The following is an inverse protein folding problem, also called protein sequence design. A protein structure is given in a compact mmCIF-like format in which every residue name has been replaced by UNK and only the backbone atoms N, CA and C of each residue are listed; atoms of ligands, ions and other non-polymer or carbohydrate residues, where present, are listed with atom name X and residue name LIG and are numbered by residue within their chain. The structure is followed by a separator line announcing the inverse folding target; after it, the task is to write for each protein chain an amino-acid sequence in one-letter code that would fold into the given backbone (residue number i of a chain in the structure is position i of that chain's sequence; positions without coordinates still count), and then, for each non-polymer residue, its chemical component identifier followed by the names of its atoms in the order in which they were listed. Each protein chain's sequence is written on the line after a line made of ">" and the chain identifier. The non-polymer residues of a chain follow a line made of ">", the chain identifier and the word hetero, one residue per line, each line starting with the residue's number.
data_IF_034569788400
#
_entry.id   IF_034569788400
#
_cell.length_a   1.000
_cell.length_b   1.000
_cell.length_c   1.000
_cell.angle_alpha   90.00
_cell.angle_beta   90.00
_cell.angle_gamma   90.00
#
_symmetry.space_group_name_H-M   'P 1'
#
loop_
_entity.id
_entity.type
_entity.pdbx_description
1 polymer ?
#
# COMPACT_ATOMS: atom_id res chain seq x y z
N UNK A 1 -25.40 8.27 9.47
CA UNK A 1 -24.06 8.41 10.17
C UNK A 1 -24.05 10.16 9.69
N UNK A 2 -23.36 11.25 10.40
CA UNK A 2 -22.80 12.96 9.90
C UNK A 2 -21.55 11.94 8.75
N UNK A 3 -21.57 12.76 7.58
CA UNK A 3 -20.44 12.44 6.55
C UNK A 3 -18.63 12.31 6.94
N UNK A 4 -19.10 13.22 8.16
CA UNK A 4 -17.58 13.77 8.82
C UNK A 4 -17.43 11.94 9.73
N UNK A 5 -18.11 11.10 9.88
CA UNK A 5 -17.77 10.22 10.76
C UNK A 5 -17.44 8.44 9.81
N UNK A 6 -17.47 8.73 8.61
CA UNK A 6 -17.69 7.60 7.93
C UNK A 6 -16.39 8.15 6.77
N UNK A 7 -15.52 6.97 6.56
CA UNK A 7 -14.68 6.61 5.24
C UNK A 7 -15.44 5.52 4.63
N UNK A 8 -15.18 6.06 3.55
CA UNK A 8 -15.50 5.13 2.41
C UNK A 8 -14.64 4.67 1.42
N UNK A 9 -14.23 3.34 0.98
CA UNK A 9 -13.34 3.28 -0.13
C UNK A 9 -14.13 1.95 -0.92
N UNK A 10 -14.24 2.43 -2.72
CA UNK A 10 -14.21 1.98 -3.67
C UNK A 10 -13.23 0.96 -4.09
N UNK A 11 -13.66 -0.46 -4.36
CA UNK A 11 -12.85 -0.88 -5.37
C UNK A 11 -12.56 -0.17 -6.14
N UNK A 12 -11.46 -0.63 -7.47
CA UNK A 12 -11.13 -0.63 -8.93
C UNK A 12 -12.45 -0.74 -9.74
N UNK A 13 -13.66 -1.40 -9.64
CA UNK A 13 -14.47 -1.86 -10.63
C UNK A 13 -15.69 -1.44 -10.00
N UNK A 14 -15.14 -0.47 -9.03
CA UNK A 14 -16.66 0.37 -8.38
C UNK A 14 -17.82 -1.08 -8.22
N UNK A 15 -17.86 -1.98 -8.09
CA UNK A 15 -18.68 -3.28 -7.11
C UNK A 15 -18.34 -3.79 -5.78
N UNK A 16 -17.36 -3.18 -5.10
CA UNK A 16 -17.11 -3.87 -3.38
C UNK A 16 -17.02 -1.87 -3.33
N UNK A 17 -17.72 -1.95 -1.94
CA UNK A 17 -17.54 -0.62 -0.78
C UNK A 17 -17.06 -1.54 0.38
N UNK A 18 -15.83 -0.58 0.97
CA UNK A 18 -15.52 -1.14 2.18
C UNK A 18 -15.58 0.27 3.04
N UNK A 19 -16.25 0.59 4.47
CA UNK A 19 -16.45 1.27 4.95
C UNK A 19 -16.13 1.46 6.19
N UNK A 20 -15.35 2.38 7.01
CA UNK A 20 -14.82 2.58 8.55
C UNK A 20 -16.11 3.82 8.84
N UNK A 21 -16.59 3.35 10.60
CA UNK A 21 -17.19 4.52 11.27
C UNK A 21 -16.17 4.72 12.34
N UNK A 22 -16.12 5.68 12.60
CA UNK A 22 -15.45 7.11 13.09
C UNK A 22 -16.25 6.98 14.76
N UNK A 23 -17.04 6.00 15.21
CA UNK A 23 -18.32 6.65 16.37
C UNK A 23 -18.29 5.12 16.82
N UNK A 24 -17.32 4.58 17.84
CA UNK A 24 -17.49 3.44 18.75
C UNK A 24 -18.15 3.49 19.55
N UNK A 25 -18.70 5.09 20.28
CA UNK A 25 -19.79 4.86 21.10
C UNK A 25 -21.05 4.92 20.92
N UNK A 26 -21.17 5.13 20.08
CA UNK A 26 -22.86 5.16 19.38
C UNK A 26 -23.01 4.61 18.04
N UNK A 27 -22.32 3.31 17.89
CA UNK A 27 -22.44 1.98 17.08
C UNK A 27 -24.01 1.67 17.25
N UNK A 28 -24.62 1.67 16.63
CA UNK A 28 -26.54 0.73 16.73
C UNK A 28 -25.65 -0.50 16.57
N UNK A 29 -26.76 -1.26 17.52
CA UNK A 29 -26.52 -3.25 17.23
C UNK A 29 -26.68 -3.74 15.77
N UNK A 30 -27.58 -2.60 15.28
CA UNK A 30 -28.26 -2.76 14.07
C UNK A 30 -27.76 -1.67 13.18
N UNK A 31 -26.96 -1.66 11.98
CA UNK A 31 -26.38 -0.71 11.06
C UNK A 31 -27.78 -1.08 9.76
N UNK A 32 -28.33 -0.32 8.88
CA UNK A 32 -29.04 -0.35 7.78
C UNK A 32 -28.02 0.70 7.01
N UNK A 33 -27.77 0.02 5.57
CA UNK A 33 -26.94 0.52 4.68
C UNK A 33 -28.28 0.80 3.52
N UNK A 34 -28.38 2.04 2.91
CA UNK A 34 -29.38 2.05 1.39
C UNK A 34 -28.21 2.21 0.41
N UNK A 35 -27.93 1.17 -0.54
CA UNK A 35 -27.24 1.47 -1.55
C UNK A 35 -27.75 1.61 -2.70
N UNK A 36 -27.67 2.72 -3.40
CA UNK A 36 -28.26 3.13 -4.84
C UNK A 36 -27.71 2.63 -5.89
N UNK A 37 -27.59 1.90 -6.99
CA UNK A 37 -27.25 1.86 -8.10
C UNK A 37 -28.19 1.37 -9.40
N UNK A 38 -27.32 1.55 -10.63
CA UNK A 38 -28.10 0.66 -11.93
C UNK A 38 -28.12 -0.49 -12.09
N UNK A 39 -29.13 -1.00 -11.98
CA UNK A 39 -28.96 -2.58 -12.23
C UNK A 39 -30.16 -3.06 -13.33
N UNK A 40 -29.19 -4.12 -14.00
CA UNK A 40 -29.86 -4.58 -15.43
C UNK A 40 -31.15 -5.05 -15.23
N UNK A 41 -32.57 -4.96 -15.85
CA UNK A 41 -33.81 -5.53 -15.82
C UNK A 41 -33.37 -6.66 -16.44
N UNK A 42 -34.68 -7.55 -16.57
CA UNK A 42 -35.16 -8.70 -17.32
C UNK A 42 -34.86 -8.43 -18.81
N UNK A 43 -34.66 -7.17 -19.36
CA UNK A 43 -35.18 -6.61 -21.06
C UNK A 43 -33.48 -6.14 -21.15
N UNK A 44 -32.56 -6.32 -20.42
CA UNK A 44 -30.91 -5.64 -20.77
C UNK A 44 -31.13 -4.32 -20.24
N UNK A 45 -32.09 -3.56 -19.81
CA UNK A 45 -32.26 -2.37 -19.57
C UNK A 45 -31.46 -1.72 -17.81
N UNK A 46 -31.00 -0.41 -18.47
CA UNK A 46 -30.33 -0.08 -16.61
C UNK A 46 -31.07 0.59 -15.94
N UNK A 47 -32.05 0.23 -14.71
CA UNK A 47 -33.02 0.96 -14.04
C UNK A 47 -32.23 1.11 -12.78
N UNK A 48 -32.59 2.66 -12.42
CA UNK A 48 -31.78 2.89 -10.59
C UNK A 48 -32.66 1.72 -10.14
N UNK A 49 -32.24 1.27 -8.95
CA UNK A 49 -32.38 0.16 -7.51
C UNK A 49 -31.53 0.64 -6.49
N UNK A 50 -32.84 0.69 -5.63
CA UNK A 50 -32.01 1.13 -3.87
C UNK A 50 -31.91 -0.51 -3.13
N UNK A 51 -30.82 -1.04 -2.58
CA UNK A 51 -30.62 -2.10 -2.23
C UNK A 51 -30.68 -2.04 -0.67
N UNK A 52 -31.18 -2.58 0.49
CA UNK A 52 -31.35 -2.07 1.72
C UNK A 52 -30.42 -3.60 2.36
N UNK A 53 -29.26 -3.02 2.98
CA UNK A 53 -28.72 -4.15 3.01
C UNK A 53 -28.54 -3.87 4.91
N UNK A 54 -29.05 -5.00 6.04
CA UNK A 54 -29.15 -4.91 7.56
C UNK A 54 -27.82 -6.07 7.64
N UNK A 55 -26.71 -4.93 8.53
CA UNK A 55 -25.97 -5.53 9.51
C UNK A 55 -26.16 -5.60 10.78
N UNK A 56 -25.68 -6.62 11.33
CA UNK A 56 -26.02 -6.88 12.62
C UNK A 56 -24.35 -7.00 13.40
N UNK A 57 -23.92 -6.28 14.07
CA UNK A 57 -22.67 -6.66 15.39
C UNK A 57 -22.36 -7.97 15.08
N UNK A 58 -21.65 -8.42 14.92
CA UNK A 58 -21.08 -9.98 15.82
C UNK A 58 -20.13 -9.63 16.40
N UNK A 59 -21.62 -10.20 17.90
CA UNK A 59 -21.38 -10.19 19.33
C UNK A 59 -20.03 -11.47 19.62
N UNK A 60 -18.41 -11.08 19.90
CA UNK A 60 -17.15 -12.08 19.96
C UNK A 60 -17.99 -12.86 21.74
N UNK A 61 -19.50 -12.89 21.83
CA UNK A 61 -19.28 -13.43 22.79
C UNK A 61 -20.70 -14.79 22.63
N UNK A 62 -20.71 -15.22 21.71
CA UNK A 62 -21.21 -16.41 21.41
C UNK A 62 -20.70 -17.76 22.16
N UNK A 63 -20.49 -18.36 23.34
CA UNK A 63 -19.74 -19.53 23.55
C UNK A 63 -20.15 -20.78 22.34
N UNK A 64 -19.03 -20.50 21.74
CA UNK A 64 -19.14 -21.67 20.53
C UNK A 64 -17.74 -22.53 21.03
N UNK A 65 -18.08 -23.90 21.49
CA UNK A 65 -17.43 -24.94 21.95
C UNK A 65 -16.56 -25.65 20.28
N UNK A 66 -15.64 -25.37 20.09
CA UNK A 66 -14.71 -25.84 19.47
C UNK A 66 -13.71 -24.83 18.75
N UNK A 67 -12.36 -25.40 18.66
CA UNK A 67 -11.17 -24.83 18.37
C UNK A 67 -10.78 -23.64 19.26
N UNK A 68 -9.12 -23.47 19.73
CA UNK A 68 -8.46 -22.28 20.06
C UNK A 68 -8.28 -21.72 19.37
N UNK A 69 -9.30 -20.65 18.97
CA UNK A 69 -9.04 -19.43 18.38
C UNK A 69 -8.11 -18.31 19.09
N UNK A 70 -7.16 -18.02 18.83
CA UNK A 70 -6.53 -17.10 18.97
C UNK A 70 -7.08 -16.17 19.22
N UNK A 71 -7.43 -15.70 20.67
CA UNK A 71 -7.80 -14.20 20.79
C UNK A 71 -7.05 -13.22 19.76
N UNK A 72 -7.71 -12.24 19.16
CA UNK A 72 -7.00 -11.58 18.73
C UNK A 72 -6.76 -10.12 19.95
N UNK A 73 -5.83 -9.87 20.26
CA UNK A 73 -5.51 -8.95 21.10
C UNK A 73 -6.40 -7.41 20.69
N UNK A 74 -7.78 -6.85 21.10
CA UNK A 74 -7.55 -5.49 20.48
C UNK A 74 -6.93 -5.13 20.17
N UNK A 75 -6.22 -4.15 18.78
CA UNK A 75 -4.74 -3.60 18.67
C UNK A 75 -5.29 -2.12 19.31
N UNK A 76 -4.34 -1.96 20.64
CA UNK A 76 -4.21 -0.67 20.87
C UNK A 76 -3.60 0.28 20.75
N UNK A 77 -2.76 0.22 19.07
CA UNK A 77 -2.04 1.05 18.31
C UNK A 77 -2.39 0.82 17.24
N UNK A 78 -1.87 1.80 16.60
CA UNK A 78 -2.15 2.58 14.84
C UNK A 78 -0.78 1.32 14.77
N UNK A 79 -1.49 -0.06 13.90
CA UNK A 79 -0.50 -1.09 13.64
C UNK A 79 -0.08 -0.48 12.19
N UNK A 80 1.42 -0.21 11.83
CA UNK A 80 1.68 0.20 10.60
C UNK A 80 3.12 -1.01 10.31
N UNK A 81 2.74 -1.13 8.55
CA UNK A 81 3.50 -1.67 8.15
C UNK A 81 4.35 -1.30 6.71
N UNK A 82 5.70 -1.20 7.44
CA UNK A 82 6.73 -0.51 5.87
C UNK A 82 7.57 -1.45 5.12
N UNK A 83 7.68 -1.28 4.34
CA UNK A 83 8.28 -2.44 3.34
C UNK A 83 9.26 -1.52 2.26
N UNK A 84 10.45 -1.94 2.26
CA UNK A 84 11.06 -1.47 1.46
C UNK A 84 12.33 -2.96 0.97
N UNK A 85 12.41 -3.48 -0.40
CA UNK A 85 13.12 -3.98 -0.79
C UNK A 85 14.19 -3.27 -1.75
N UNK A 86 15.38 -3.77 -1.69
CA UNK A 86 16.43 -3.66 -2.53
C UNK A 86 16.05 -3.43 -4.20
N UNK A 87 15.47 -4.57 -4.79
CA UNK A 87 15.45 -4.58 -5.66
C UNK A 87 13.86 -3.65 -6.24
N UNK A 88 13.15 -2.95 -5.49
CA UNK A 88 12.28 -2.03 -5.94
C UNK A 88 11.99 -0.36 -5.41
N UNK A 89 12.57 -0.39 -4.46
CA UNK A 89 12.81 1.03 -3.63
C UNK A 89 13.37 1.90 -4.94
N UNK A 90 13.91 1.88 -5.63
CA UNK A 90 14.14 2.76 -6.43
C UNK A 90 13.17 2.94 -7.49
N UNK A 91 11.87 2.18 -7.52
CA UNK A 91 11.05 2.83 -8.57
C UNK A 91 9.31 2.49 -7.69
N UNK A 92 9.96 1.39 -6.49
CA UNK A 92 8.11 1.84 -5.42
C UNK A 92 8.27 2.32 -4.25
N UNK A 93 9.84 2.98 -4.08
CA UNK A 93 9.83 3.81 -2.78
C UNK A 93 9.37 2.66 -1.21
N UNK A 94 9.04 3.45 -0.36
CA UNK A 94 9.06 2.61 0.99
C UNK A 94 7.81 2.54 0.79
N UNK A 95 7.41 1.52 1.07
CA UNK A 95 5.86 1.31 0.94
C UNK A 95 4.92 0.93 2.30
N UNK A 96 4.52 1.82 3.11
CA UNK A 96 3.61 1.84 4.30
C UNK A 96 2.43 1.62 4.12
N UNK A 97 1.89 0.72 4.83
CA UNK A 97 0.60 0.29 5.09
C UNK A 97 0.16 -0.42 6.51
N UNK A 98 -1.37 0.93 6.50
CA UNK A 98 -1.81 0.92 7.78
C UNK A 98 -3.10 -0.13 7.95
N UNK A 99 -3.35 -0.70 9.01
CA UNK A 99 -4.41 -1.61 9.41
C UNK A 99 -5.88 -0.75 9.23
N UNK A 100 -5.78 0.22 9.54
CA UNK A 100 -6.71 0.95 8.72
C UNK A 100 -6.87 2.51 8.68
N UNK A 101 -7.87 2.91 8.03
CA UNK A 101 -7.38 4.53 7.73
C UNK A 101 -7.16 5.45 8.71
N UNK A 102 -6.32 6.44 8.13
CA UNK A 102 -6.15 7.63 9.10
C UNK A 102 -6.66 8.54 8.64
N UNK A 103 -6.84 9.58 10.18
CA UNK A 103 -7.90 10.66 10.40
C UNK A 103 -6.86 11.60 10.99
N UNK A 104 -5.47 11.32 11.19
CA UNK A 104 -4.41 12.29 11.12
C UNK A 104 -3.07 11.62 10.83
N UNK A 105 -2.30 12.56 10.15
CA UNK A 105 -1.14 12.25 9.39
C UNK A 105 0.01 13.25 10.04
N UNK A 106 1.08 12.81 10.04
CA UNK A 106 2.68 14.16 10.29
C UNK A 106 3.64 14.02 9.74
N UNK A 107 3.79 13.35 8.62
CA UNK A 107 4.86 12.90 7.61
C UNK A 107 6.02 13.91 7.66
N UNK A 108 6.19 15.26 7.84
CA UNK A 108 7.28 15.75 8.52
C UNK A 108 7.88 16.07 9.28
N UNK A 109 7.82 15.12 10.40
CA UNK A 109 8.58 14.45 11.45
C UNK A 109 8.99 12.96 11.16
N UNK A 110 8.67 12.29 9.78
CA UNK A 110 9.50 11.10 9.28
C UNK A 110 10.89 11.51 8.66
N UNK A 111 11.76 10.77 9.07
CA UNK A 111 13.22 10.94 8.42
C UNK A 111 13.58 9.81 7.34
N UNK A 112 14.11 10.25 6.84
CA UNK A 112 14.91 9.31 5.82
C UNK A 112 16.37 9.90 5.68
N UNK A 113 17.38 8.54 5.99
CA UNK A 113 18.60 9.27 6.15
C UNK A 113 19.12 7.62 5.27
N UNK A 114 20.37 8.48 4.37
CA UNK A 114 21.46 7.34 3.68
C UNK A 114 22.20 7.49 4.33
N UNK A 115 22.85 6.66 4.24
CA UNK A 115 24.37 6.07 5.53
C UNK A 115 25.34 5.31 4.08
N UNK A 116 26.53 5.87 3.74
CA UNK A 116 27.45 5.55 3.01
C UNK A 116 28.29 4.30 3.15
N UNK A 117 29.03 3.49 2.03
CA UNK A 117 29.69 2.49 2.73
C UNK A 117 30.89 2.93 4.07
N UNK A 118 31.48 4.90 4.20
CA UNK A 118 32.39 4.81 5.41
C UNK A 118 31.40 5.20 6.47
N UNK A 119 30.07 4.91 6.53
CA UNK A 119 29.22 5.30 7.42
C UNK A 119 28.87 6.81 7.94
N UNK A 120 29.24 6.91 6.84
CA UNK A 120 28.72 8.51 7.28
C UNK A 120 27.32 9.35 7.07
N UNK A 121 26.30 9.73 7.67
CA UNK A 121 24.71 10.15 7.08
C UNK A 121 24.38 11.39 6.80
N UNK A 122 23.56 10.99 5.69
CA UNK A 122 23.06 12.28 5.21
C UNK A 122 21.32 12.28 5.13
N UNK A 123 20.96 13.72 5.39
CA UNK A 123 19.55 13.76 5.37
C UNK A 123 19.33 13.44 3.82
N UNK A 124 18.08 12.99 3.78
CA UNK A 124 17.38 12.76 2.01
C UNK A 124 15.96 12.67 1.96
N UNK A 125 15.94 14.19 1.38
CA UNK A 125 13.99 14.11 0.90
C UNK A 125 13.33 12.98 -0.01
N UNK A 126 12.41 12.74 0.27
CA UNK A 126 10.86 12.27 -0.15
C UNK A 126 9.54 12.63 -0.28
N UNK A 127 9.06 12.62 -1.55
CA UNK A 127 7.51 12.56 -1.53
C UNK A 127 6.71 12.19 -1.08
N UNK A 128 5.49 12.04 -0.55
CA UNK A 128 4.63 11.57 0.32
C UNK A 128 3.36 11.44 -1.09
N UNK A 129 2.89 10.36 -1.49
CA UNK A 129 1.90 9.94 -2.46
C UNK A 129 0.93 9.01 -1.42
N UNK A 130 -0.24 9.16 -1.70
CA UNK A 130 -1.52 8.52 -1.03
C UNK A 130 -1.76 7.69 -2.23
N UNK A 131 -2.37 5.96 -2.11
CA UNK A 131 -2.99 5.26 -2.92
C UNK A 131 -4.02 5.53 -2.65
N UNK A 132 -5.23 6.00 -3.98
CA UNK A 132 -6.08 6.23 -4.67
C UNK A 132 -7.04 5.44 -4.31
N UNK A 133 -6.50 4.03 -4.39
CA UNK A 133 -7.60 3.02 -4.25
C UNK A 133 -7.32 2.19 -2.90
N UNK A 134 -6.58 2.63 -2.29
CA UNK A 134 -6.07 1.71 -0.84
C UNK A 134 -5.85 3.06 0.28
N UNK A 135 -7.02 3.62 0.78
CA UNK A 135 -6.53 4.65 1.68
C UNK A 135 -5.66 4.52 2.39
N UNK A 136 -5.33 3.11 3.21
CA UNK A 136 -4.15 2.63 4.49
C UNK A 136 -3.21 3.05 3.75
N UNK A 137 -2.75 2.93 2.61
CA UNK A 137 -1.25 2.71 1.71
C UNK A 137 -0.96 3.92 1.57
N UNK A 138 0.40 4.28 1.53
CA UNK A 138 1.47 5.52 1.20
C UNK A 138 2.20 4.79 0.60
N UNK A 139 3.24 5.62 -0.61
CA UNK A 139 4.22 5.31 -0.95
C UNK A 139 5.41 6.63 -0.17
N UNK A 140 6.03 6.58 0.33
CA UNK A 140 7.39 7.73 0.19
C UNK A 140 8.62 7.16 -0.81
N UNK A 141 8.95 7.99 -1.57
CA UNK A 141 9.80 8.43 -2.60
C UNK A 141 10.89 8.82 -2.08
N UNK A 142 11.74 8.41 -2.17
CA UNK A 142 13.43 9.03 -2.13
C UNK A 142 13.57 10.09 -3.56
N UNK A 143 13.48 11.31 -2.84
CA UNK A 143 14.03 12.13 -3.93
C UNK A 143 15.61 12.00 -4.10
N UNK A 144 16.06 11.92 -5.92
CA UNK A 144 17.11 12.04 -6.11
C UNK A 144 17.40 10.48 -6.31
N UNK A 145 18.70 10.37 -7.04
CA UNK A 145 19.06 8.91 -6.82
C UNK A 145 19.73 8.15 -5.99
N UNK A 146 19.52 6.93 -6.10
CA UNK A 146 20.03 5.62 -4.91
C UNK A 146 20.85 5.15 -5.36
N UNK A 147 22.20 5.40 -4.47
CA UNK A 147 23.36 5.47 -4.88
C UNK A 147 23.87 3.64 -4.31
N UNK A 148 24.54 2.68 -4.85
CA UNK A 148 24.88 0.99 -4.76
C UNK A 148 26.05 1.25 -3.35
N UNK A 149 25.54 0.51 -2.45
CA UNK A 149 26.72 0.44 -1.29
C UNK A 149 26.17 0.97 -0.37
N UNK A 150 25.13 2.05 -0.61
CA UNK A 150 24.56 2.49 0.48
C UNK A 150 23.68 1.95 1.13
N UNK A 151 23.37 2.34 2.68
CA UNK A 151 21.80 2.28 3.25
C UNK A 151 20.86 3.12 3.55
N UNK A 152 19.67 2.86 3.52
CA UNK A 152 18.57 3.80 3.65
C UNK A 152 17.77 3.60 4.91
N UNK A 153 17.75 4.70 5.69
CA UNK A 153 16.92 3.89 6.80
C UNK A 153 15.61 4.94 6.69
N UNK A 154 14.60 4.65 6.87
CA UNK A 154 13.67 5.59 7.08
C UNK A 154 13.22 5.15 8.86
N UNK A 155 13.23 6.49 10.02
CA UNK A 155 12.78 6.48 10.94
C UNK A 155 11.04 6.99 11.01
N UNK A 156 10.37 6.49 11.42
CA UNK A 156 9.17 6.97 11.73
C UNK A 156 8.86 6.95 13.50
N UNK A 157 8.98 8.27 13.62
CA UNK A 157 8.39 8.93 15.51
C UNK A 157 7.13 8.43 15.64
N UNK A 158 7.26 7.90 16.98
CA UNK A 158 5.98 7.60 17.82
C UNK A 158 4.84 8.83 17.72
N UNK A 159 3.78 8.68 17.41
CA UNK A 159 2.37 9.50 17.35
C UNK A 159 2.67 10.50 16.21
N UNK A 160 3.44 9.81 15.04
CA UNK A 160 2.92 10.99 14.53
C UNK A 160 1.50 10.50 13.44
N UNK A 161 1.39 9.47 13.84
CA UNK A 161 -0.30 8.84 12.44
C UNK A 161 -0.89 8.70 13.74
N UNK A 162 -2.53 8.90 13.53
CA UNK A 162 -3.72 8.66 14.03
C UNK A 162 -4.78 7.63 13.52
N UNK A 163 -4.91 5.96 13.65
CA UNK A 163 -5.86 5.98 12.90
C UNK A 163 -7.43 6.87 13.28
N UNK A 164 -8.70 5.80 12.53
CA UNK A 164 -9.86 5.44 12.66
C UNK A 164 -9.94 5.86 13.81
N UNK A 165 -9.70 4.77 15.04
CA UNK A 165 -9.87 4.43 16.34
C UNK A 165 -9.38 4.68 17.38
N UNK A 166 -9.10 5.78 17.01
CA UNK A 166 -7.96 7.14 17.72
C UNK A 166 -6.74 6.70 18.12
N UNK A 167 -6.22 5.71 17.68
CA UNK A 167 -4.64 4.94 18.06
C UNK A 167 -3.98 5.57 17.18
N UNK A 168 -2.23 5.88 17.87
CA UNK A 168 -1.63 6.59 17.42
C UNK A 168 -0.46 5.33 17.21
N UNK A 169 0.46 5.35 16.58
CA UNK A 169 1.29 4.66 15.85
C UNK A 169 2.57 4.75 16.97
N UNK A 170 3.48 3.40 17.39
CA UNK A 170 5.25 3.37 18.18
C UNK A 170 6.13 3.80 17.04
N UNK A 171 6.98 3.77 17.45
CA UNK A 171 7.93 4.37 16.58
C UNK A 171 8.72 3.35 15.55
N UNK A 172 8.76 3.37 14.89
CA UNK A 172 9.35 2.17 13.83
C UNK A 172 10.61 2.72 13.46
N UNK A 173 11.24 2.07 12.55
CA UNK A 173 12.78 2.16 11.48
C UNK A 173 12.84 0.74 11.10
N UNK A 174 13.13 1.35 9.69
CA UNK A 174 12.95 0.48 8.50
C UNK A 174 14.51 0.84 7.66
N UNK A 175 15.10 -0.18 7.01
CA UNK A 175 16.57 -0.19 6.22
C UNK A 175 16.47 -0.56 5.11
N UNK A 176 16.97 -0.27 4.27
CA UNK A 176 17.23 -1.13 3.38
C UNK A 176 18.92 -0.65 2.75
N UNK A 177 19.40 -1.94 2.26
CA UNK A 177 20.53 -1.95 2.01
C UNK A 177 20.95 -2.44 0.10
N UNK A 178 21.66 -1.17 -0.12
CA UNK A 178 21.22 -1.39 -1.98
C UNK A 178 22.86 -2.56 -2.50
N UNK A 179 22.92 -3.60 -3.07
CA UNK A 179 24.10 -4.14 -3.01
C UNK A 179 25.05 -3.40 -3.73
N UNK A 180 26.37 -3.42 -3.75
CA UNK A 180 27.08 -3.05 -4.36
C UNK A 180 27.53 -3.01 -5.68
N UNK A 181 27.82 -2.49 -7.01
CA UNK A 181 27.95 -2.27 -8.12
C UNK A 181 29.07 -3.80 -9.10
N UNK A 182 29.84 -4.28 -7.81
CA UNK A 182 30.50 -5.75 -8.03
C UNK A 182 29.08 -6.46 -8.16
N UNK A 183 28.20 -6.32 -7.38
CA UNK A 183 27.35 -7.34 -7.24
C UNK A 183 25.94 -7.72 -8.24
N UNK A 184 25.82 -6.54 -9.08
CA UNK A 184 25.12 -6.31 -10.13
C UNK A 184 25.22 -5.71 -11.43
N UNK A 185 24.40 -6.51 -12.19
CA UNK A 185 24.06 -6.69 -13.39
C UNK A 185 23.10 -5.48 -13.97
N UNK A 186 22.77 -5.67 -15.33
CA UNK A 186 21.83 -4.59 -16.05
C UNK A 186 21.39 -5.63 -17.04
N UNK A 187 19.93 -6.04 -17.83
CA UNK A 187 19.26 -6.17 -18.65
C UNK A 187 18.47 -5.03 -19.19
N UNK A 188 18.93 -5.56 -20.81
CA UNK A 188 18.64 -4.45 -21.41
C UNK A 188 17.53 -5.20 -22.31
N UNK A 189 15.83 -4.56 -22.26
CA UNK A 189 15.22 -5.29 -23.49
C UNK A 189 15.00 -4.37 -24.49
N UNK A 190 14.92 -4.87 -25.62
CA UNK A 190 14.79 -4.14 -27.13
C UNK A 190 13.20 -4.33 -27.61
N UNK A 191 12.41 -3.63 -27.69
CA UNK A 191 11.28 -3.99 -27.76
C UNK A 191 11.07 -3.03 -29.60
N UNK A 192 10.56 -4.58 -30.30
CA UNK A 192 10.18 -3.49 -31.78
C UNK A 192 8.73 -4.36 -32.13
N UNK A 193 7.91 -3.07 -33.00
CA UNK A 193 6.82 -3.34 -33.78
C UNK A 193 5.93 -3.10 -32.83
N UNK A 194 5.79 -2.63 -31.57
CA UNK A 194 4.95 -1.71 -30.66
C UNK A 194 3.53 -0.80 -31.45
N UNK A 195 2.38 -1.45 -31.58
CA UNK A 195 1.73 -0.52 -32.31
C UNK A 195 0.39 -0.29 -31.29
N UNK A 196 0.34 -0.59 -30.00
CA UNK A 196 -0.15 -0.66 -28.79
C UNK A 196 0.28 -0.12 -27.45
N UNK A 197 -0.51 -0.07 -26.61
CA UNK A 197 -0.33 0.71 -24.87
C UNK A 197 0.06 -1.20 -24.53
N UNK A 198 1.32 -1.53 -24.16
CA UNK A 198 2.07 -2.77 -23.40
C UNK A 198 2.28 -2.03 -22.16
N UNK A 199 1.95 -2.86 -20.82
CA UNK A 199 2.81 -3.22 -19.92
C UNK A 199 4.12 -3.90 -19.94
N UNK A 200 4.97 -4.14 -19.56
CA UNK A 200 6.30 -4.49 -19.32
C UNK A 200 6.75 -4.66 -17.95
N UNK A 201 6.28 -5.72 -17.31
CA UNK A 201 6.70 -6.25 -15.87
C UNK A 201 7.78 -7.28 -15.81
N UNK A 202 9.25 -7.02 -15.41
CA UNK A 202 9.73 -7.47 -14.59
C UNK A 202 9.57 -8.50 -13.48
N UNK A 203 9.52 -9.82 -13.41
CA UNK A 203 9.29 -10.55 -12.50
C UNK A 203 10.97 -11.46 -12.24
N UNK A 204 10.34 -12.02 -10.51
CA UNK A 204 10.89 -12.59 -10.23
C UNK A 204 11.14 -14.15 -10.59
N UNK A 205 12.48 -15.12 -10.28
CA UNK A 205 12.20 -16.49 -10.46
C UNK A 205 10.90 -16.79 -10.63
N UNK A 206 10.27 -16.61 -9.66
CA UNK A 206 9.07 -17.23 -9.30
C UNK A 206 7.62 -16.87 -10.28
N UNK A 207 7.90 -15.66 -10.57
CA UNK A 207 6.70 -14.86 -11.28
C UNK A 207 5.53 -14.71 -10.35
N UNK A 208 6.19 -14.46 -9.21
CA UNK A 208 4.82 -14.25 -8.48
C UNK A 208 5.14 -12.70 -7.59
N UNK A 209 6.40 -12.23 -8.07
CA UNK A 209 6.23 -10.65 -7.73
C UNK A 209 6.97 -9.67 -8.90
N UNK A 210 6.09 -8.55 -8.94
CA UNK A 210 6.66 -7.48 -9.98
C UNK A 210 7.75 -6.93 -9.29
N UNK A 211 8.91 -6.62 -9.82
CA UNK A 211 10.52 -6.03 -9.57
C UNK A 211 10.16 -4.83 -10.67
N UNK A 212 10.16 -4.45 -11.25
CA UNK A 212 9.80 -3.47 -12.16
C UNK A 212 8.45 -3.08 -13.43
N UNK A 213 8.05 -2.20 -14.01
CA UNK A 213 7.07 -2.38 -14.66
C UNK A 213 7.56 -0.77 -15.20
N UNK A 214 7.47 -0.81 -16.60
CA UNK A 214 7.35 -0.03 -17.66
C UNK A 214 5.81 0.13 -18.40
N UNK A 215 5.54 0.95 -18.91
CA UNK A 215 4.24 1.82 -19.86
C UNK A 215 5.25 1.94 -20.85
N UNK A 216 4.74 1.02 -22.34
CA UNK A 216 5.34 1.87 -23.40
C UNK A 216 4.39 1.69 -24.11
N UNK A 217 3.91 2.76 -25.68
CA UNK A 217 3.08 3.10 -26.55
C UNK A 217 4.20 2.87 -28.08
N UNK A 218 5.45 2.88 -27.66
CA UNK A 218 6.41 2.58 -29.17
C UNK A 218 7.58 1.89 -28.75
N UNK A 219 8.12 1.72 -30.13
CA UNK A 219 9.38 1.15 -30.19
C UNK A 219 10.35 1.67 -28.83
N UNK A 220 10.59 0.75 -28.27
CA UNK A 220 11.57 1.34 -26.75
C UNK A 220 12.43 0.52 -26.51
N UNK A 221 13.75 1.25 -25.89
CA UNK A 221 14.46 0.27 -25.24
C UNK A 221 14.33 0.44 -23.69
N UNK A 222 14.56 -0.80 -22.62
CA UNK A 222 14.32 -0.77 -21.98
C UNK A 222 15.25 -0.76 -20.90
N UNK A 223 16.16 -0.34 -20.00
CA UNK A 223 17.09 -0.68 -19.09
C UNK A 223 16.41 -0.78 -17.83
N UNK A 224 16.70 -2.24 -17.34
CA UNK A 224 16.47 -2.71 -15.87
C UNK A 224 18.08 -2.91 -15.16
N UNK A 225 18.44 -1.87 -14.99
CA UNK A 225 20.00 -1.40 -13.87
C UNK A 225 19.55 -2.71 -12.69
N UNK A 226 21.00 -2.67 -12.08
CA UNK A 226 21.01 -3.09 -10.66
C UNK A 226 19.89 -4.54 -10.17
N UNK A 227 20.31 -5.36 -11.15
CA UNK A 227 19.80 -6.73 -10.91
C UNK A 227 20.86 -7.32 -10.10
N UNK A 228 20.83 -8.27 -9.00
CA UNK A 228 21.19 -9.39 -8.71
C UNK A 228 21.80 -10.54 -9.65
N UNK A 229 22.25 -11.28 -9.41
CA UNK A 229 22.73 -12.57 -9.90
C UNK A 229 21.46 -13.79 -9.85
N UNK A 230 20.49 -13.86 -10.68
CA UNK A 230 19.76 -14.91 -11.04
C UNK A 230 18.70 -14.91 -12.29
N UNK A 231 17.44 -15.65 -12.18
CA UNK A 231 16.50 -15.96 -13.10
C UNK A 231 15.47 -14.79 -13.16
N UNK A 232 14.93 -14.11 -14.43
CA UNK A 232 14.20 -13.17 -14.45
C UNK A 232 13.02 -13.66 -15.36
N UNK A 233 12.02 -13.10 -15.27
CA UNK A 233 10.88 -13.24 -16.68
C UNK A 233 10.38 -11.60 -16.81
N UNK A 234 10.32 -11.91 -17.83
CA UNK A 234 9.16 -10.35 -18.92
C UNK A 234 8.00 -11.10 -19.19
#
# INVERSE_FOLDING_TARGET
>A
FPANRLITQFNITNDSLEFWINDRKRMPDTLHVFVDYMKTDTLGKLTPFTEHIRMTMENSGGKSKSSKRNIKHEDTTCVMTVKAEPERVEQYGFEMEFNFPLIYEHFDSVKLTSINPRQQEAKMKFSVTRDSLNLRKYVLMPEGKLMSGYEYKLKVPHRMFRDINGFYNDSSEVKVSLPKDDKLSSLTLNLTGVNHKYIVDLLNEQRDKVLRSYIIEKDSELLFPYLKEGKYSV
#
